data_IF_648430276190
#
_entry.id   IF_648430276190
#
_cell.length_a   1.000
_cell.length_b   1.000
_cell.length_c   1.000
_cell.angle_alpha   90.00
_cell.angle_beta   90.00
_cell.angle_gamma   90.00
#
_symmetry.space_group_name_H-M   'P 1'
#
loop_
_entity.id
_entity.type
_entity.pdbx_description
1 polymer ?
#
# COMPACT_ATOMS: atom_id res chain seq x y z
N UNK A 1 34.44 -37.74 10.05
CA UNK A 1 34.41 -36.59 10.89
C UNK A 1 34.65 -35.38 10.04
N UNK A 2 35.28 -35.22 9.46
CA UNK A 2 35.63 -33.96 8.27
C UNK A 2 34.53 -34.00 7.21
N UNK A 3 33.83 -35.27 7.09
CA UNK A 3 33.21 -34.96 5.40
C UNK A 3 31.54 -34.64 6.49
N UNK A 4 31.37 -35.22 6.94
CA UNK A 4 29.87 -34.48 8.43
C UNK A 4 30.06 -32.89 8.61
N UNK A 5 30.84 -32.48 8.67
CA UNK A 5 31.03 -31.21 9.10
C UNK A 5 30.52 -30.24 7.70
N UNK A 6 31.08 -30.58 6.74
CA UNK A 6 30.66 -30.43 5.47
C UNK A 6 29.72 -30.04 4.54
N UNK A 7 28.90 -31.23 5.00
CA UNK A 7 27.60 -31.45 4.33
C UNK A 7 26.41 -30.64 5.42
N UNK A 8 26.96 -30.39 6.48
CA UNK A 8 26.76 -29.43 7.59
C UNK A 8 25.99 -28.05 7.79
N UNK A 9 27.23 -27.75 7.10
CA UNK A 9 27.77 -26.52 6.60
C UNK A 9 26.98 -26.05 5.37
N UNK A 10 26.94 -26.56 4.40
CA UNK A 10 26.44 -26.55 3.08
C UNK A 10 24.90 -26.47 3.28
N UNK A 11 24.11 -27.34 4.24
CA UNK A 11 22.17 -27.47 4.15
C UNK A 11 22.00 -26.27 5.10
N UNK A 12 23.06 -25.48 6.02
CA UNK A 12 22.75 -24.00 6.63
C UNK A 12 23.04 -23.20 5.66
N UNK A 13 23.80 -23.03 4.69
CA UNK A 13 23.62 -21.84 3.72
C UNK A 13 22.81 -21.69 2.55
N UNK A 14 21.87 -23.21 2.17
CA UNK A 14 20.39 -23.32 1.27
C UNK A 14 19.79 -22.35 1.91
N UNK A 15 19.09 -22.29 3.35
CA UNK A 15 17.99 -21.69 4.00
C UNK A 15 18.23 -20.22 4.29
N UNK A 16 18.91 -19.35 3.87
CA UNK A 16 19.26 -18.24 3.68
C UNK A 16 18.77 -17.27 2.14
N UNK A 17 18.36 -18.33 1.50
CA UNK A 17 17.85 -17.44 0.24
C UNK A 17 16.25 -17.85 -0.10
N UNK A 18 16.04 -18.32 1.46
CA UNK A 18 14.27 -17.50 1.03
C UNK A 18 14.56 -15.91 1.87
N UNK A 19 14.55 -15.14 0.85
CA UNK A 19 14.49 -13.96 1.24
C UNK A 19 12.75 -13.80 0.94
N UNK A 20 11.92 -12.96 2.26
CA UNK A 20 10.47 -12.87 1.54
C UNK A 20 10.31 -11.74 0.22
N UNK A 21 10.10 -12.90 -0.55
CA UNK A 21 9.48 -11.99 -1.33
C UNK A 21 8.05 -11.26 -0.80
N UNK A 22 8.05 -9.75 -0.97
CA UNK A 22 6.58 -9.82 -0.67
C UNK A 22 5.83 -9.54 -1.30
N UNK A 23 4.77 -10.52 -1.26
CA UNK A 23 3.26 -10.89 -2.31
C UNK A 23 2.88 -9.79 -2.87
N UNK A 24 2.85 -8.89 -4.08
CA UNK A 24 2.36 -8.87 -4.65
C UNK A 24 0.75 -8.96 -5.24
N UNK A 25 -0.20 -8.43 -4.57
CA UNK A 25 -1.26 -8.75 -4.92
C UNK A 25 -2.46 -7.54 -4.99
N UNK A 26 -3.91 -7.47 -5.70
CA UNK A 26 -4.39 -6.96 -5.65
C UNK A 26 -5.18 -7.12 -3.69
N UNK A 27 -5.74 -5.37 -4.12
CA UNK A 27 -6.68 -5.64 -3.13
C UNK A 27 -8.11 -4.85 -3.34
N UNK A 28 -9.08 -5.36 -2.46
CA UNK A 28 -10.68 -4.50 -2.50
C UNK A 28 -10.59 -3.44 -1.31
N UNK A 29 -10.59 -2.27 -1.73
CA UNK A 29 -10.75 -1.35 -0.42
C UNK A 29 -12.43 -0.97 -0.34
N UNK A 30 -12.95 -0.98 0.87
CA UNK A 30 -13.88 -0.33 0.95
C UNK A 30 -14.42 0.95 1.88
N UNK A 31 -14.31 2.27 1.43
CA UNK A 31 -14.71 3.25 2.44
C UNK A 31 -16.13 3.76 2.30
N UNK A 32 -16.93 3.17 3.80
CA UNK A 32 -17.90 3.72 4.08
C UNK A 32 -17.55 5.51 4.47
N UNK A 33 -18.48 6.11 3.70
CA UNK A 33 -18.94 7.22 3.59
C UNK A 33 -20.33 7.60 5.31
N UNK A 34 -20.30 8.25 6.00
CA UNK A 34 -21.12 8.32 6.76
C UNK A 34 -22.16 9.04 6.00
N UNK A 35 -23.65 8.63 6.10
CA UNK A 35 -25.17 9.12 5.40
C UNK A 35 -24.60 9.14 3.22
N UNK A 36 -24.26 9.01 3.27
CA UNK A 36 -23.66 8.92 1.86
C UNK A 36 -23.19 7.16 0.73
N UNK A 37 -22.88 6.41 1.80
CA UNK A 37 -22.87 4.91 1.33
C UNK A 37 -21.45 4.44 1.14
N UNK A 38 -21.02 3.88 0.38
CA UNK A 38 -19.68 2.93 0.31
C UNK A 38 -18.81 2.94 -1.08
N UNK A 39 -17.98 3.36 -0.90
CA UNK A 39 -17.04 3.73 -2.32
C UNK A 39 -16.37 2.12 -2.23
N UNK A 40 -16.53 1.67 -3.42
CA UNK A 40 -15.37 0.44 -3.64
C UNK A 40 -14.26 0.55 -4.56
N UNK A 41 -12.87 0.39 -4.07
CA UNK A 41 -11.65 0.81 -4.92
C UNK A 41 -11.22 -0.63 -4.95
N UNK A 42 -10.62 -0.82 -6.30
CA UNK A 42 -9.90 -1.99 -6.58
C UNK A 42 -8.17 -1.40 -6.80
N UNK A 43 -7.95 -2.13 -5.41
CA UNK A 43 -6.23 -1.38 -5.90
C UNK A 43 -5.35 -2.79 -6.43
N UNK A 44 -4.85 -1.64 -7.67
CA UNK A 44 -3.32 -2.94 -8.41
C UNK A 44 -2.48 -2.83 -7.39
N UNK A 45 -1.72 -3.65 -6.67
CA UNK A 45 -0.81 -3.78 -5.64
C UNK A 45 0.34 -4.59 -6.62
N UNK A 46 -0.15 -5.14 -7.95
CA UNK A 46 0.60 -5.35 -8.74
C UNK A 46 1.58 -4.20 -9.23
N UNK A 47 0.90 -3.37 -9.91
CA UNK A 47 1.46 -2.35 -10.60
C UNK A 47 2.22 -1.32 -9.24
N UNK A 48 1.86 -1.22 -8.31
CA UNK A 48 2.34 -0.15 -7.31
C UNK A 48 2.42 -1.14 -6.31
N UNK A 49 2.65 -1.75 -5.95
CA UNK A 49 2.98 -2.84 -4.43
C UNK A 49 3.26 -2.50 -3.56
N UNK A 50 4.43 -1.18 -3.15
CA UNK A 50 4.61 -0.28 -1.81
C UNK A 50 3.50 0.74 -2.03
N UNK A 51 2.91 1.41 -2.45
CA UNK A 51 2.13 2.71 -2.85
C UNK A 51 0.74 1.40 -2.05
N UNK A 52 0.49 0.17 -2.53
CA UNK A 52 -0.62 -0.56 -2.26
C UNK A 52 -0.51 -0.50 -0.67
N UNK A 53 0.51 -1.41 -0.70
CA UNK A 53 0.77 -1.96 0.64
C UNK A 53 0.82 -0.59 2.08
N UNK A 54 0.84 -0.10 1.41
CA UNK A 54 0.93 1.31 2.71
C UNK A 54 -0.31 1.85 2.71
N UNK A 55 -0.82 1.82 1.82
CA UNK A 55 -2.73 2.20 1.81
C UNK A 55 -3.20 0.78 2.89
N UNK A 56 -2.44 -0.46 2.61
CA UNK A 56 -3.59 -1.46 3.46
C UNK A 56 -2.83 -1.27 4.65
N UNK A 57 -1.80 -1.08 5.54
CA UNK A 57 -1.29 -1.34 6.49
C UNK A 57 -1.89 0.13 7.55
N UNK A 58 -2.32 1.50 6.53
CA UNK A 58 -2.54 2.53 7.32
C UNK A 58 -4.04 2.17 7.74
N UNK A 59 -4.62 1.15 6.59
CA UNK A 59 -6.44 1.09 6.88
C UNK A 59 -6.42 -0.03 7.61
N UNK A 60 -5.91 -1.25 7.92
CA UNK A 60 -5.80 -2.42 9.04
C UNK A 60 -5.56 -1.35 10.66
N UNK A 61 -4.36 -0.69 10.65
CA UNK A 61 -4.34 0.21 11.71
C UNK A 61 -5.71 1.12 12.10
N UNK A 62 -6.31 1.37 11.48
CA UNK A 62 -7.55 2.42 11.95
C UNK A 62 -6.97 4.05 11.64
N UNK A 63 -5.92 3.90 10.91
CA UNK A 63 -5.38 5.89 10.27
C UNK A 63 -6.44 6.40 9.76
N UNK A 64 -7.14 5.67 8.95
CA UNK A 64 -8.19 6.26 7.77
C UNK A 64 -9.53 6.50 8.92
N UNK A 65 -9.85 5.67 9.77
CA UNK A 65 -11.17 6.02 10.65
C UNK A 65 -11.31 7.42 11.31
N UNK A 66 -12.54 7.72 10.93
CA UNK A 66 -13.17 8.81 11.13
C UNK A 66 -12.57 10.09 10.21
N UNK A 67 -11.59 9.50 9.49
CA UNK A 67 -11.25 11.15 8.29
C UNK A 67 -12.27 11.49 8.07
N UNK A 68 -12.46 12.82 7.12
CA UNK A 68 -13.20 13.50 6.29
C UNK A 68 -12.53 13.78 4.83
N UNK A 69 -13.28 13.75 4.50
CA UNK A 69 -12.78 14.53 2.80
C UNK A 69 -12.71 16.21 3.12
N UNK A 70 -11.89 16.35 3.65
CA UNK A 70 -12.03 17.90 3.56
C UNK A 70 -11.57 19.16 2.19
N UNK A 71 -11.29 18.29 0.99
CA UNK A 71 -11.82 19.45 0.49
C UNK A 71 -12.09 18.99 -0.64
N UNK A 72 -13.44 18.89 -1.44
CA UNK A 72 -14.54 18.40 -2.13
C UNK A 72 -14.74 19.99 -3.64
N UNK A 73 -14.16 19.70 -4.67
CA UNK A 73 -14.54 20.46 -5.86
C UNK A 73 -14.90 19.50 -7.04
N UNK A 74 -16.29 20.10 -7.50
CA UNK A 74 -17.23 19.26 -8.60
C UNK A 74 -16.75 19.43 -9.80
N UNK A 75 -16.88 18.28 -9.85
CA UNK A 75 -16.29 18.02 -11.77
C UNK A 75 -14.97 17.45 -11.24
N UNK A 76 -14.15 17.71 -10.24
CA UNK A 76 -12.81 17.32 -10.38
C UNK A 76 -12.48 15.99 -9.26
N UNK A 77 -12.80 16.32 -7.97
CA UNK A 77 -12.00 15.26 -7.02
C UNK A 77 -12.48 15.64 -5.71
N UNK A 78 -12.35 14.40 -4.90
CA UNK A 78 -12.53 14.52 -3.43
C UNK A 78 -11.06 14.35 -2.89
N UNK A 79 -10.90 15.04 -2.09
CA UNK A 79 -9.70 14.81 -1.18
C UNK A 79 -9.52 14.32 1.11
N UNK A 80 -9.13 13.95 1.06
CA UNK A 80 -9.03 13.07 2.00
C UNK A 80 -7.80 12.31 2.56
N UNK A 81 -8.17 11.33 3.78
CA UNK A 81 -6.79 10.95 4.33
C UNK A 81 -5.64 11.66 5.30
N UNK A 82 -6.32 13.22 5.51
CA UNK A 82 -5.56 13.67 6.32
C UNK A 82 -6.50 13.78 7.76
N UNK A 83 -5.17 13.44 8.82
CA UNK A 83 -5.79 13.27 10.06
C UNK A 83 -6.21 15.07 10.67
N UNK A 84 -5.20 16.15 10.24
CA UNK A 84 -5.49 17.05 10.24
C UNK A 84 -6.67 17.73 9.51
N UNK A 85 -7.40 17.54 8.63
CA UNK A 85 -8.51 17.61 7.96
C UNK A 85 -8.58 19.10 7.18
N UNK A 86 -7.32 19.64 6.95
CA UNK A 86 -6.67 20.65 5.91
C UNK A 86 -5.89 20.67 5.04
N UNK A 87 -5.15 19.43 4.87
CA UNK A 87 -4.29 19.75 3.63
C UNK A 87 -2.52 19.39 4.46
N UNK A 88 -2.39 19.79 6.02
CA UNK A 88 -1.21 19.94 5.97
C UNK A 88 -0.66 18.14 7.03
N UNK A 89 -1.30 17.40 6.94
CA UNK A 89 -1.31 15.99 7.97
C UNK A 89 -0.57 14.55 7.11
N UNK A 90 -0.58 14.05 7.50
CA UNK A 90 -0.45 12.41 7.23
C UNK A 90 -0.06 11.59 7.44
N UNK A 91 0.66 10.78 7.78
CA UNK A 91 1.33 9.52 7.99
C UNK A 91 2.74 9.64 8.44
N UNK A 92 3.40 9.13 9.78
CA UNK A 92 4.71 9.13 10.31
C UNK A 92 5.46 8.25 9.19
N UNK A 93 5.19 7.82 8.37
CA UNK A 93 6.00 7.01 7.20
C UNK A 93 5.42 7.79 6.15
N UNK A 94 7.06 8.12 5.29
CA UNK A 94 6.61 8.43 4.02
C UNK A 94 7.13 6.67 3.21
N UNK A 95 6.48 7.16 1.81
CA UNK A 95 7.23 6.03 0.75
C UNK A 95 7.49 6.97 -0.67
N UNK A 96 8.18 6.13 -1.30
CA UNK A 96 9.08 6.26 -2.88
C UNK A 96 7.68 6.35 -3.39
N UNK A 97 7.68 7.29 -4.59
CA UNK A 97 6.39 7.31 -5.53
C UNK A 97 7.14 6.14 -6.46
N UNK A 98 5.89 5.36 -7.07
CA UNK A 98 5.97 4.17 -8.22
C UNK A 98 5.12 4.67 -9.50
N UNK A 99 5.34 6.03 -9.51
CA UNK A 99 4.96 6.52 -10.77
C UNK A 99 5.76 6.55 -12.46
N UNK A 100 7.19 6.06 -12.30
CA UNK A 100 8.55 6.50 -12.98
C UNK A 100 8.73 4.79 -13.30
N UNK A 101 8.78 3.80 -12.77
CA UNK A 101 9.21 2.39 -13.13
C UNK A 101 8.27 1.38 -13.15
N UNK A 102 6.99 2.08 -13.07
CA UNK A 102 5.74 0.90 -13.55
C UNK A 102 5.47 0.71 -14.31
N UNK A 103 5.74 1.49 -15.76
CA UNK A 103 5.61 1.80 -16.75
C UNK A 103 4.03 2.21 -17.58
N UNK A 104 3.36 2.09 -16.76
CA UNK A 104 2.24 2.94 -16.54
C UNK A 104 1.86 4.50 -16.62
N UNK A 105 0.75 4.83 -17.81
CA UNK A 105 -0.04 5.99 -17.97
C UNK A 105 -0.74 6.17 -16.26
N UNK A 106 -0.21 7.17 -15.98
CA UNK A 106 -1.50 7.73 -14.47
C UNK A 106 -2.04 9.01 -15.07
N UNK A 107 -3.20 9.24 -14.41
CA UNK A 107 -4.20 10.20 -14.89
C UNK A 107 -4.80 9.83 -16.33
N UNK A 108 -5.38 8.67 -16.39
CA UNK A 108 -6.07 8.76 -18.11
C UNK A 108 -7.69 8.83 -17.54
N UNK A 109 -8.30 9.71 -17.94
CA UNK A 109 -9.86 9.99 -18.28
C UNK A 109 -10.33 8.83 -18.41
N UNK A 110 -11.02 8.35 -18.21
CA UNK A 110 -11.96 6.94 -18.49
C UNK A 110 -12.83 7.93 -18.98
#
# INVERSE_FOLDING_TARGET
MKKLITILCSFVLCISLFGCQKETKDYIAKIEVKDYGTITLKLDGKTAPITVQNFVDLAKSGFYDGLTFHRIIEGFMIQGGDPNGNGTGGSDKTIKGEFKDNCVKNNIKH
#
